data_IF_682847118171
#
_entry.id   IF_682847118171
#
_cell.length_a   1.000
_cell.length_b   1.000
_cell.length_c   1.000
_cell.angle_alpha   90.00
_cell.angle_beta   90.00
_cell.angle_gamma   90.00
#
_symmetry.space_group_name_H-M   'P 1'
#
loop_
_entity.id
_entity.type
_entity.pdbx_description
1 polymer ?
#
# COMPACT_ATOMS: atom_id res chain seq x y z
N UNK A 1 -6.03 -12.01 -11.08
CA UNK A 1 -6.32 -10.72 -10.93
C UNK A 1 -7.58 -11.33 -9.88
N UNK A 2 -7.65 -11.16 -8.65
CA UNK A 2 -8.41 -11.71 -8.07
C UNK A 2 -10.02 -10.73 -7.89
N UNK A 3 -11.10 -11.54 -8.74
CA UNK A 3 -12.29 -10.75 -9.26
C UNK A 3 -12.99 -9.89 -8.06
N UNK A 4 -12.74 -9.97 -6.89
CA UNK A 4 -13.35 -9.05 -5.54
C UNK A 4 -12.67 -7.65 -5.81
N UNK A 5 -11.19 -7.55 -6.74
CA UNK A 5 -10.35 -6.48 -6.19
C UNK A 5 -11.18 -5.23 -7.33
N UNK A 6 -11.93 -5.39 -7.64
CA UNK A 6 -13.10 -4.55 -9.03
C UNK A 6 -14.41 -4.04 -8.10
N UNK A 7 -14.51 -4.51 -6.92
CA UNK A 7 -15.41 -4.23 -5.61
C UNK A 7 -14.59 -3.02 -4.84
N UNK A 8 -13.71 -3.06 -4.84
CA UNK A 8 -12.99 -2.35 -3.84
C UNK A 8 -13.52 -0.84 -3.83
N UNK A 9 -13.44 -0.28 -3.02
CA UNK A 9 -13.38 1.26 -2.58
C UNK A 9 -12.25 1.78 -2.52
N UNK A 10 -12.10 3.34 -2.56
CA UNK A 10 -10.38 4.13 -2.19
C UNK A 10 -9.81 3.50 -1.25
N UNK A 11 -10.47 3.10 0.18
CA UNK A 11 -9.79 2.89 1.29
C UNK A 11 -9.40 1.53 1.41
N UNK A 12 -9.91 0.38 0.55
CA UNK A 12 -9.55 -1.04 0.40
C UNK A 12 -8.29 -0.75 -0.28
N UNK A 13 -8.18 0.22 -1.93
CA UNK A 13 -7.08 0.23 -2.35
C UNK A 13 -5.89 0.97 -1.51
N UNK A 14 -5.96 1.70 -0.77
CA UNK A 14 -5.06 2.67 0.37
C UNK A 14 -4.68 1.56 1.31
N UNK A 15 -5.71 0.18 1.73
CA UNK A 15 -5.08 -0.32 2.76
C UNK A 15 -4.14 -1.63 1.95
N UNK A 16 -4.28 -1.86 0.80
CA UNK A 16 -3.56 -2.65 0.06
C UNK A 16 -2.52 -2.05 -0.15
N UNK A 17 -2.07 -1.09 -0.73
CA UNK A 17 -1.04 -0.16 -0.78
C UNK A 17 -0.14 -0.17 0.26
N UNK A 18 -0.66 -0.09 1.42
CA UNK A 18 0.11 0.39 2.61
C UNK A 18 0.42 -0.95 2.82
N UNK A 19 -0.20 -1.90 2.97
CA UNK A 19 0.72 -3.64 3.02
C UNK A 19 1.83 -3.72 2.19
N UNK A 20 1.22 -3.38 0.77
CA UNK A 20 2.64 -3.96 0.17
C UNK A 20 3.58 -2.66 0.38
N UNK A 21 3.46 -1.42 1.12
CA UNK A 21 4.75 -0.62 0.95
C UNK A 21 5.15 -1.13 2.76
N UNK A 22 4.02 -1.43 3.48
CA UNK A 22 4.85 -2.09 5.02
C UNK A 22 5.69 -3.18 4.83
N UNK A 23 5.24 -3.90 3.92
CA UNK A 23 5.96 -5.47 3.56
C UNK A 23 7.00 -5.63 2.88
N UNK A 24 7.46 -4.30 2.15
CA UNK A 24 8.59 -3.87 1.03
C UNK A 24 9.88 -4.83 1.47
N UNK A 25 10.07 -4.71 3.02
CA UNK A 25 11.40 -5.60 3.37
C UNK A 25 11.40 -6.62 4.25
N UNK A 26 9.96 -7.52 3.27
CA UNK A 26 9.52 -8.64 4.11
C UNK A 26 9.14 -8.66 5.42
N UNK A 27 9.00 -7.80 5.94
CA UNK A 27 8.65 -7.36 7.80
C UNK A 27 7.42 -6.51 7.84
N UNK A 28 6.18 -7.20 8.88
CA UNK A 28 5.21 -5.45 8.99
C UNK A 28 5.33 -5.90 10.41
N UNK A 29 6.08 -4.33 11.03
CA UNK A 29 6.02 -3.52 12.48
C UNK A 29 4.62 -3.86 13.42
N UNK A 30 4.75 -3.93 14.16
CA UNK A 30 3.95 -3.46 15.25
C UNK A 30 3.29 -2.58 15.34
N UNK A 31 4.52 -1.19 15.56
CA UNK A 31 3.92 0.35 15.29
C UNK A 31 3.23 0.62 13.25
N UNK A 32 3.79 0.29 12.41
CA UNK A 32 3.03 0.01 10.70
C UNK A 32 2.04 -0.66 11.07
N UNK A 33 1.69 -1.69 11.69
CA UNK A 33 0.42 -2.47 11.84
C UNK A 33 -0.54 -1.47 12.79
N UNK A 34 -0.25 -0.87 13.57
CA UNK A 34 -1.17 -0.14 14.53
C UNK A 34 -1.80 0.75 13.32
N UNK A 35 -0.67 1.71 13.16
CA UNK A 35 -0.96 2.92 12.69
C UNK A 35 -1.90 2.62 10.86
N UNK A 36 -1.15 1.82 10.21
CA UNK A 36 -2.40 0.93 9.24
C UNK A 36 -4.01 0.82 9.83
N UNK A 37 -3.66 0.71 10.94
CA UNK A 37 -5.56 -0.22 11.37
C UNK A 37 -5.68 1.04 11.72
N UNK A 38 -5.34 2.38 12.62
CA UNK A 38 -5.91 3.73 12.66
C UNK A 38 -6.43 4.39 11.22
N UNK A 39 -5.36 4.21 10.39
CA UNK A 39 -5.49 4.82 9.15
C UNK A 39 -6.69 4.89 8.23
N UNK A 40 -6.66 3.19 8.51
CA UNK A 40 -7.76 2.37 7.30
C UNK A 40 -9.25 1.87 7.95
N UNK A 41 -8.67 1.85 8.80
CA UNK A 41 -9.88 0.45 9.73
C UNK A 41 -9.24 -0.64 9.67
N UNK A 42 -9.70 -1.89 10.39
CA UNK A 42 -9.48 -3.01 10.34
C UNK A 42 -10.39 -4.02 9.48
N UNK A 43 -11.67 -3.97 8.98
CA UNK A 43 -12.43 -4.39 7.95
C UNK A 43 -11.94 -4.46 6.53
N UNK A 44 -11.24 -2.99 6.32
CA UNK A 44 -10.15 -3.01 4.84
C UNK A 44 -9.12 -3.81 4.90
N UNK A 45 -8.40 -3.43 6.24
CA UNK A 45 -7.42 -4.03 6.58
C UNK A 45 -7.48 -5.84 5.93
N UNK A 46 -8.91 -6.35 7.46
CA UNK A 46 -8.56 -7.71 6.61
C UNK A 46 -8.97 -8.49 5.72
N UNK A 47 -9.69 -7.63 4.51
CA UNK A 47 -10.12 -7.77 3.30
C UNK A 47 -9.13 -7.78 2.00
N UNK A 48 -8.11 -6.84 2.65
CA UNK A 48 -6.79 -6.94 1.81
C UNK A 48 -6.06 -7.78 1.96
N UNK A 49 -5.53 -7.83 3.09
CA UNK A 49 -4.76 -9.05 3.69
C UNK A 49 -4.95 -10.68 3.23
N UNK A 50 -6.12 -11.18 2.56
CA UNK A 50 -6.41 -12.03 1.88
C UNK A 50 -6.13 -12.25 0.70
N UNK A 51 -6.17 -10.91 0.32
CA UNK A 51 -5.34 -11.19 -1.40
C UNK A 51 -4.37 -10.99 -1.45
N UNK A 52 -3.76 -10.41 -0.77
CA UNK A 52 -1.93 -9.75 -0.47
C UNK A 52 -1.45 -11.07 -0.60
N UNK A 53 -1.71 -11.61 0.53
CA UNK A 53 -0.85 -13.11 1.19
C UNK A 53 -1.44 -14.49 0.00
N UNK A 54 -2.17 -14.14 -0.99
CA UNK A 54 -2.81 -15.28 -2.09
C UNK A 54 -1.94 -15.09 -3.51
N UNK A 55 -1.37 -13.92 -3.21
CA UNK A 55 -0.58 -13.19 -4.73
C UNK A 55 0.94 -12.91 -4.34
N UNK A 56 1.90 -13.15 -5.51
CA UNK A 56 3.13 -12.91 -5.49
C UNK A 56 3.11 -11.43 -5.59
N UNK A 57 4.57 -10.86 -4.97
CA UNK A 57 4.80 -9.45 -5.25
C UNK A 57 4.49 -8.70 -6.53
N UNK A 58 4.62 -9.79 -8.00
CA UNK A 58 4.16 -9.00 -9.31
C UNK A 58 3.14 -9.07 -9.13
N UNK A 59 1.94 -9.46 -8.70
CA UNK A 59 0.44 -9.57 -8.94
C UNK A 59 0.13 -8.39 -8.15
N UNK A 60 0.77 -8.67 -6.78
CA UNK A 60 0.23 -7.47 -5.86
C UNK A 60 0.65 -5.89 -6.56
N UNK A 61 2.00 -5.85 -7.36
CA UNK A 61 2.29 -4.90 -8.25
C UNK A 61 1.61 -4.23 -9.41
N UNK A 62 0.83 -5.57 -9.76
CA UNK A 62 -0.21 -5.54 -11.07
C UNK A 62 -1.45 -4.67 -10.58
N UNK A 63 -2.15 -5.28 -9.57
CA UNK A 63 -3.15 -4.54 -8.52
C UNK A 63 -3.05 -3.19 -8.38
N UNK A 64 -1.68 -2.97 -7.94
CA UNK A 64 -1.98 -1.30 -8.01
C UNK A 64 -1.35 -0.51 -8.98
N UNK A 65 -1.24 -1.21 -10.04
CA UNK A 65 -0.83 -0.11 -11.24
C UNK A 65 -2.06 -0.05 -11.64
N UNK A 66 -2.89 -1.16 -11.78
CA UNK A 66 -4.89 -1.48 -12.22
C UNK A 66 -5.47 -0.67 -11.81
N UNK A 67 -5.48 -0.63 -10.01
CA UNK A 67 -6.28 0.48 -9.49
C UNK A 67 -5.83 1.84 -9.30
N UNK A 68 -4.62 2.64 -9.23
CA UNK A 68 -3.85 3.83 -9.07
C UNK A 68 -4.81 4.64 -9.66
N UNK A 69 -5.06 4.42 -10.98
CA UNK A 69 -5.83 5.37 -12.07
C UNK A 69 -7.24 5.55 -11.75
N UNK A 70 -7.35 4.74 -11.14
CA UNK A 70 -9.24 4.62 -11.05
C UNK A 70 -9.80 5.22 -9.21
N UNK A 71 -8.53 5.30 -8.41
CA UNK A 71 -8.77 5.91 -7.28
C UNK A 71 -8.44 7.11 -6.55
N UNK A 72 -6.49 6.77 -7.38
CA UNK A 72 -5.43 7.70 -6.74
C UNK A 72 -4.96 8.28 -8.15
N UNK A 73 -5.90 8.97 -9.37
CA UNK A 73 -5.37 9.37 -10.40
C UNK A 73 -4.91 10.72 -10.60
N UNK A 74 -3.64 10.73 -11.74
CA UNK A 74 -2.75 12.20 -11.76
C UNK A 74 -1.79 12.31 -10.58
N UNK A 75 -1.20 13.74 -10.70
CA UNK A 75 -0.51 14.30 -10.13
C UNK A 75 -0.51 14.24 -8.19
N UNK A 76 -1.79 15.02 -8.06
CA UNK A 76 -2.40 14.92 -6.76
C UNK A 76 -2.63 13.88 -6.31
N UNK A 77 -2.99 12.51 -6.95
CA UNK A 77 -3.03 11.30 -6.19
C UNK A 77 -1.70 10.75 -6.23
N UNK A 78 -1.00 10.95 -6.72
CA UNK A 78 0.53 10.26 -6.18
C UNK A 78 1.15 11.07 -5.17
N UNK A 79 0.52 12.14 -5.02
CA UNK A 79 1.27 13.19 -4.05
C UNK A 79 0.86 12.66 -2.64
N UNK A 80 -0.80 12.35 -2.76
CA UNK A 80 -1.48 11.54 -1.64
C UNK A 80 -0.83 10.75 -1.21
N UNK A 81 -0.59 9.67 -1.90
CA UNK A 81 -0.14 8.35 -1.70
C UNK A 81 1.37 8.62 -0.58
N UNK A 82 2.26 9.50 -1.55
CA UNK A 82 3.69 9.73 -1.03
C UNK A 82 3.29 10.47 0.26
N UNK A 83 2.70 11.21 0.76
CA UNK A 83 2.07 11.33 2.52
C UNK A 83 1.96 10.35 2.70
N UNK A 84 1.04 9.60 2.75
CA UNK A 84 0.80 7.78 3.21
C UNK A 84 2.29 7.24 3.71
N UNK A 85 2.84 7.41 2.58
CA UNK A 85 3.73 6.45 2.86
C UNK A 85 4.55 6.70 3.74
N UNK A 86 5.15 8.57 3.76
CA UNK A 86 5.77 9.38 4.58
C UNK A 86 5.48 9.22 6.16
N UNK A 87 4.05 9.02 6.30
CA UNK A 87 3.92 9.18 7.21
C UNK A 87 3.46 7.42 8.60
N UNK A 88 3.56 6.54 7.29
CA UNK A 88 3.67 4.84 7.55
C UNK A 88 4.78 5.17 8.26
N UNK A 89 6.47 5.43 7.37
CA UNK A 89 7.52 5.01 7.15
C UNK A 89 8.11 5.60 8.60
N UNK A 90 7.04 7.04 9.05
CA UNK A 90 7.44 7.55 10.17
C UNK A 90 7.20 7.19 11.96
N UNK A 91 5.98 5.77 11.65
CA UNK A 91 5.32 5.27 12.57
C UNK A 91 6.72 4.42 13.68
N UNK A 92 7.63 3.93 12.97
CA UNK A 92 8.74 3.18 13.79
C UNK A 92 9.79 3.91 14.20
N UNK A 93 9.83 5.42 13.89
CA UNK A 93 11.04 6.24 13.48
C UNK A 93 12.58 5.67 12.73
N UNK A 94 12.22 4.39 11.77
CA UNK A 94 13.44 3.80 11.53
C UNK A 94 12.51 4.00 9.79
N UNK A 95 13.15 4.78 8.95
CA UNK A 95 13.53 5.43 7.93
C UNK A 95 14.90 4.51 6.93
N UNK A 96 14.08 3.28 6.43
CA UNK A 96 15.12 2.80 5.96
C UNK A 96 15.70 2.79 4.31
N UNK A 97 16.57 2.03 4.06
CA UNK A 97 16.95 2.37 2.85
C UNK A 97 16.48 1.49 1.79
N UNK A 98 15.25 0.37 2.20
CA UNK A 98 14.80 -0.24 1.32
C UNK A 98 13.58 0.75 0.77
N UNK A 99 12.71 2.00 1.95
CA UNK A 99 11.64 2.33 1.33
C UNK A 99 12.19 3.14 0.28
N UNK A 100 13.36 3.83 -0.06
CA UNK A 100 14.02 4.58 -1.12
C UNK A 100 13.65 3.43 -2.03
N UNK A 101 13.83 1.76 -2.00
CA UNK A 101 13.85 1.43 -3.22
C UNK A 101 12.35 1.37 -3.58
N UNK A 102 11.30 1.38 -2.84
CA UNK A 102 10.01 1.24 -3.02
C UNK A 102 9.53 2.52 -3.50
N UNK A 103 9.69 3.77 -2.83
CA UNK A 103 9.72 4.98 -3.67
C UNK A 103 9.91 4.92 -4.84
N UNK A 104 11.95 4.70 -5.18
CA UNK A 104 12.13 4.68 -6.67
C UNK A 104 11.17 3.86 -7.15
N UNK A 105 10.91 2.52 -6.58
CA UNK A 105 9.65 1.91 -8.12
C UNK A 105 8.18 2.37 -7.94
N UNK A 106 7.91 3.04 -6.91
CA UNK A 106 6.72 4.54 -7.44
C UNK A 106 7.42 5.18 -8.71
N UNK A 107 8.03 6.11 -8.20
CA UNK A 107 8.73 6.99 -9.12
C UNK A 107 9.48 6.31 -10.58
N UNK A 108 9.54 5.33 -10.65
CA UNK A 108 9.93 4.67 -11.73
C UNK A 108 8.76 4.05 -12.79
N UNK A 109 7.91 3.97 -12.07
CA UNK A 109 6.60 3.28 -12.33
C UNK A 109 5.30 4.31 -12.92
N UNK A 110 5.58 5.45 -12.50
CA UNK A 110 5.04 6.90 -12.29
C UNK A 110 5.46 7.93 -13.57
#
# INVERSE_FOLDING_TARGET
MDPSIESWSKQDFLAFFLVCAANADAEITEDELEWIWHTIGRDSYGKVMKVFTMQSDYANLQTILHLKGRFFPGADGTDELDSYLTELFQADGNYSQIEHIFKSALDRLL
#
